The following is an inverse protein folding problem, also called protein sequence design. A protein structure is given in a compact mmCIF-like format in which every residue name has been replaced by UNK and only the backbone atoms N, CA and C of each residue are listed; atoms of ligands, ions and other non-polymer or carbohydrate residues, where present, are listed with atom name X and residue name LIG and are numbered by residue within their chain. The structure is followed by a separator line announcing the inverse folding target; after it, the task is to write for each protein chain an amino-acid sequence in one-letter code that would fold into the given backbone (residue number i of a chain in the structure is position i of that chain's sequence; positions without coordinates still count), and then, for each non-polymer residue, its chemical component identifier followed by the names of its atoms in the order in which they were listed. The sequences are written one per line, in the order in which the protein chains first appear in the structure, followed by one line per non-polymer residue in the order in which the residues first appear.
data_IF_840920324413
#
_entry.id   IF_840920324413
#
_cell.length_a   1.000
_cell.length_b   1.000
_cell.length_c   1.000
_cell.angle_alpha   90.00
_cell.angle_beta   90.00
_cell.angle_gamma   90.00
#
_symmetry.space_group_name_H-M   'P 1'
#
loop_
_entity.id
_entity.type
_entity.pdbx_description
1 polymer ?
#
# COMPACT_ATOMS: atom_id res chain seq x y z
N UNK A 1 -7.41 10.23 10.55
CA UNK A 1 -6.36 9.32 10.25
C UNK A 1 -7.07 7.87 10.66
N UNK A 2 -7.78 7.64 10.94
CA UNK A 2 -8.91 5.74 11.00
C UNK A 2 -9.07 6.10 9.83
N UNK A 3 -9.92 6.82 9.37
CA UNK A 3 -10.55 6.93 7.73
C UNK A 3 -9.15 6.77 7.05
N UNK A 4 -7.93 7.08 6.90
CA UNK A 4 -7.02 7.17 6.03
C UNK A 4 -6.50 5.75 6.16
N UNK A 5 -6.74 5.07 7.28
CA UNK A 5 -5.67 3.72 7.50
C UNK A 5 -7.03 3.15 6.68
N UNK A 6 -8.09 2.68 6.76
CA UNK A 6 -9.56 1.68 6.09
C UNK A 6 -8.93 2.49 4.45
N UNK A 7 -8.76 3.58 4.29
CA UNK A 7 -8.70 3.94 2.69
C UNK A 7 -7.69 3.27 2.33
N UNK A 8 -6.05 2.99 2.85
CA UNK A 8 -5.03 2.76 2.20
C UNK A 8 -5.38 0.73 2.28
N UNK A 9 -6.12 0.30 3.42
CA UNK A 9 -6.31 -0.86 3.42
C UNK A 9 -7.61 -1.63 1.89
N UNK A 10 -8.40 -0.54 1.99
CA UNK A 10 -9.11 -0.74 0.69
C UNK A 10 -8.17 -0.74 -0.78
N UNK A 11 -7.30 0.29 -0.69
CA UNK A 11 -5.94 0.38 -1.94
C UNK A 11 -5.04 -0.96 -1.94
N UNK A 12 -5.05 -1.59 -0.94
CA UNK A 12 -3.98 -2.76 -0.61
C UNK A 12 -4.90 -4.19 -1.45
N UNK A 13 -6.43 -3.87 -0.95
CA UNK A 13 -6.86 -4.73 -1.60
C UNK A 13 -7.45 -4.56 -3.14
N UNK A 14 -7.50 -3.44 -3.58
CA UNK A 14 -7.69 -2.81 -4.81
C UNK A 14 -6.38 -3.32 -5.47
N UNK A 15 -5.25 -3.14 -4.89
CA UNK A 15 -3.80 -3.99 -5.23
C UNK A 15 -3.86 -4.92 -6.02
N UNK A 16 -3.98 -5.47 -4.95
CA UNK A 16 -4.00 -7.29 -5.06
C UNK A 16 -5.25 -7.34 -6.01
N UNK A 17 -6.42 -6.83 -6.25
CA UNK A 17 -7.36 -7.42 -6.90
C UNK A 17 -6.80 -7.06 -8.90
N UNK A 18 -6.05 -5.79 -9.00
CA UNK A 18 -5.18 -5.55 -10.17
C UNK A 18 -3.97 -6.18 -10.48
N UNK A 19 -3.40 -6.73 -9.54
CA UNK A 19 -2.37 -7.79 -9.49
C UNK A 19 -2.37 -9.15 -9.88
N UNK A 20 -3.57 -9.84 -9.49
CA UNK A 20 -4.55 -10.82 -10.06
C UNK A 20 -4.92 -10.60 -11.49
N UNK A 21 -5.52 -9.53 -12.11
CA UNK A 21 -5.86 -9.29 -13.24
C UNK A 21 -4.93 -9.21 -14.42
N UNK A 22 -3.72 -8.54 -13.83
CA UNK A 22 -2.68 -8.73 -14.85
C UNK A 22 -2.01 -10.42 -14.62
N UNK A 23 -2.08 -11.04 -13.78
CA UNK A 23 -1.40 -12.24 -13.52
C UNK A 23 -2.32 -13.34 -14.78
N UNK A 24 -3.85 -13.01 -14.77
CA UNK A 24 -4.44 -13.80 -15.22
C UNK A 24 -5.04 -13.83 -17.15
N UNK A 25 -5.17 -12.57 -17.19
CA UNK A 25 -5.05 -12.19 -18.18
C UNK A 25 -4.24 -11.51 -19.08
N UNK A 26 -3.17 -11.53 -18.51
CA UNK A 26 -1.84 -11.04 -19.10
C UNK A 26 -2.16 -9.48 -19.58
N UNK A 27 -0.91 -9.09 -20.46
CA UNK A 27 -0.71 -7.31 -20.30
C UNK A 27 -0.31 -6.66 -19.10
N UNK A 28 0.35 -5.27 -19.60
CA UNK A 28 0.44 -4.46 -18.59
C UNK A 28 -0.51 -3.48 -18.64
N UNK A 29 -1.12 -2.49 -17.51
CA UNK A 29 -1.53 -1.62 -18.07
C UNK A 29 -1.16 -0.55 -18.35
N UNK A 30 -1.66 0.72 -19.17
CA UNK A 30 -0.98 1.73 -19.90
C UNK A 30 -0.60 2.90 -18.96
N UNK A 31 1.25 3.19 -19.32
CA UNK A 31 1.68 3.66 -18.55
C UNK A 31 1.05 5.19 -17.61
N UNK A 32 0.63 6.23 -19.06
CA UNK A 32 0.07 7.64 -18.26
C UNK A 32 -1.68 7.27 -18.03
N UNK A 33 -2.51 6.69 -18.91
CA UNK A 33 -3.66 6.77 -18.48
C UNK A 33 -4.07 6.19 -17.36
N UNK A 34 -3.29 5.25 -16.99
CA UNK A 34 -3.76 4.23 -15.61
C UNK A 34 -2.91 4.04 -14.57
N UNK A 35 -1.61 3.74 -14.79
CA UNK A 35 -0.42 3.48 -13.63
C UNK A 35 0.02 5.21 -13.05
N UNK A 36 0.30 5.84 -13.69
CA UNK A 36 0.83 7.21 -13.20
C UNK A 36 -0.42 8.27 -12.51
N UNK A 37 -1.41 8.11 -13.00
CA UNK A 37 -2.51 8.85 -11.87
C UNK A 37 -2.94 7.58 -10.88
N UNK A 38 -3.02 6.45 -11.25
CA UNK A 38 -3.52 5.84 -9.63
C UNK A 38 -2.27 6.06 -8.56
N UNK A 39 -1.07 5.59 -9.20
CA UNK A 39 0.39 5.64 -8.19
C UNK A 39 0.07 7.24 -7.54
N UNK A 40 -0.27 7.95 -8.21
CA UNK A 40 -0.20 9.76 -7.77
C UNK A 40 -1.44 9.56 -6.79
N UNK A 41 -2.76 8.91 -6.74
CA UNK A 41 -3.70 8.75 -5.81
C UNK A 41 -3.21 8.17 -4.79
N UNK A 42 -2.67 6.95 -4.39
CA UNK A 42 -1.52 6.19 -3.29
C UNK A 42 -0.93 7.83 -2.70
N UNK A 43 -0.02 8.11 -3.64
CA UNK A 43 0.98 8.86 -3.17
C UNK A 43 0.38 9.95 -2.01
N UNK A 44 -1.02 10.37 -2.73
CA UNK A 44 -1.50 11.45 -1.67
C UNK A 44 -1.91 10.84 -0.58
N UNK A 45 -2.88 9.83 -0.49
CA UNK A 45 -2.90 9.06 0.88
C UNK A 45 -2.44 8.63 1.49
N UNK A 46 -0.64 8.29 1.32
CA UNK A 46 0.26 7.67 1.96
C UNK A 46 1.07 9.39 2.60
N UNK A 47 0.79 11.05 1.66
CA UNK A 47 1.26 12.15 2.58
C UNK A 47 -0.07 12.21 3.79
N UNK A 48 -1.30 11.76 3.10
CA UNK A 48 -2.21 12.09 4.16
C UNK A 48 -1.76 11.13 5.35
N UNK A 49 -1.48 10.16 5.31
CA UNK A 49 -1.44 9.10 6.52
C UNK A 49 0.22 10.04 7.29
N UNK A 50 1.53 10.35 6.96
CA UNK A 50 2.54 10.99 6.88
C UNK A 50 2.60 12.39 7.78
N UNK A 51 1.29 12.73 7.85
CA UNK A 51 1.23 14.22 8.47
C UNK A 51 0.48 13.73 9.82
N UNK A 52 0.28 12.44 9.92
CA UNK A 52 0.00 11.67 11.47
C UNK A 52 0.91 10.49 11.69
N UNK A 53 2.77 10.96 11.26
CA UNK A 53 3.82 10.47 11.50
C UNK A 53 3.96 10.63 13.28
N UNK A 54 3.96 11.28 13.63
CA UNK A 54 3.64 11.36 15.49
C UNK A 54 2.98 10.59 16.09
N UNK A 55 1.82 10.55 15.81
CA UNK A 55 0.92 9.93 16.62
C UNK A 55 1.25 8.29 16.30
N UNK A 56 1.33 8.06 15.08
CA UNK A 56 1.87 6.46 14.89
C UNK A 56 2.72 6.00 14.98
N UNK A 57 3.92 6.51 15.40
CA UNK A 57 5.18 6.11 15.96
C UNK A 57 5.30 6.02 17.40
N UNK A 58 4.12 6.78 17.95
CA UNK A 58 3.62 6.55 19.55
C UNK A 58 2.88 5.50 19.99
N UNK A 59 2.52 4.48 18.89
CA UNK A 59 1.58 3.40 19.36
C UNK A 59 2.52 2.26 19.35
N UNK A 60 2.15 1.16 19.68
CA UNK A 60 2.54 -0.12 20.27
C UNK A 60 3.01 -0.48 18.77
N UNK A 61 4.36 -0.97 18.97
CA UNK A 61 5.05 -1.76 17.80
C UNK A 61 5.24 -1.00 16.63
N UNK A 62 5.07 0.30 16.77
CA UNK A 62 5.35 1.10 15.91
C UNK A 62 7.07 1.89 16.23
N UNK A 63 7.56 2.12 14.84
CA UNK A 63 8.55 3.00 15.04
C UNK A 63 8.77 4.27 13.49
N UNK A 64 9.41 5.02 13.96
CA UNK A 64 9.25 6.01 12.23
C UNK A 64 10.29 4.68 11.22
N UNK A 65 10.92 4.58 11.47
CA UNK A 65 11.80 3.22 10.20
C UNK A 65 10.55 2.39 9.91
N UNK A 66 9.98 2.03 11.07
CA UNK A 66 8.92 0.91 10.34
C UNK A 66 7.62 1.45 9.45
N UNK A 67 7.29 2.63 9.94
CA UNK A 67 6.40 4.13 9.09
C UNK A 67 6.97 4.16 7.44
N UNK A 68 8.20 4.20 7.33
CA UNK A 68 9.00 4.57 6.23
C UNK A 68 9.05 3.64 5.62
N UNK A 69 8.71 2.07 6.02
CA UNK A 69 9.33 0.60 5.31
C UNK A 69 7.62 0.73 4.37
N UNK A 70 6.75 0.93 5.58
CA UNK A 70 5.35 0.85 5.31
C UNK A 70 5.18 1.48 4.02
N UNK A 71 5.30 2.45 4.31
CA UNK A 71 4.84 3.48 2.90
C UNK A 71 5.63 3.34 1.75
N UNK A 72 6.67 2.84 1.44
CA UNK A 72 7.65 2.37 0.85
C UNK A 72 7.18 1.24 0.24
N UNK A 73 6.85 0.46 0.95
CA UNK A 73 5.59 -1.33 0.33
C UNK A 73 4.83 -0.50 -0.52
N UNK A 74 3.82 -0.32 0.31
CA UNK A 74 2.49 0.71 -0.48
C UNK A 74 2.97 1.11 -1.53
N UNK A 75 3.79 2.41 -1.42
CA UNK A 75 4.28 2.38 -2.90
C UNK A 75 4.73 1.84 -3.83
N UNK A 76 5.61 0.53 -3.53
CA UNK A 76 6.08 -0.60 -4.54
C UNK A 76 5.03 -1.41 -4.90
N UNK A 77 3.89 -1.73 -4.31
CA UNK A 77 2.70 -2.17 -4.33
C UNK A 77 1.91 -1.64 -5.66
N UNK A 78 2.06 -0.19 -5.26
CA UNK A 78 1.09 0.77 -6.45
C UNK A 78 1.37 0.47 -7.79
N UNK A 79 2.48 0.08 -7.80
CA UNK A 79 3.23 0.24 -9.24
C UNK A 79 3.13 -1.53 -9.49
N UNK A 80 3.72 -2.27 -8.70
CA UNK A 80 3.93 -3.46 -9.02
C UNK A 80 2.72 -4.34 -9.58
N UNK A 81 1.65 -3.97 -8.93
CA UNK A 81 0.02 -4.18 -9.55
C UNK A 81 -0.05 -4.39 -10.65
N UNK A 82 0.65 -3.61 -11.17
CA UNK A 82 0.21 -3.79 -12.79
C UNK A 82 1.13 -4.61 -13.76
N UNK A 83 2.29 -5.02 -13.42
CA UNK A 83 2.81 -5.44 -14.25
C UNK A 83 2.69 -7.11 -14.21
N UNK A 84 2.50 -8.02 -15.87
CA UNK A 84 2.54 -9.50 -15.09
C UNK A 84 3.80 -10.08 -14.71
N UNK A 85 4.87 -9.55 -15.12
CA UNK A 85 6.06 -9.90 -14.51
C UNK A 85 6.63 -9.58 -13.44
N UNK A 86 5.82 -8.95 -12.37
CA UNK A 86 6.49 -9.00 -11.12
C UNK A 86 6.11 -10.43 -10.27
N UNK A 87 6.88 -10.79 -9.60
CA UNK A 87 7.29 -12.19 -8.99
C UNK A 87 6.31 -12.17 -7.58
N UNK A 88 5.31 -13.08 -7.60
CA UNK A 88 4.08 -13.66 -7.07
C UNK A 88 4.57 -13.40 -5.49
N UNK A 89 6.15 -14.27 -5.12
CA UNK A 89 6.25 -14.37 -3.74
C UNK A 89 6.19 -13.16 -3.00
N UNK A 90 7.47 -12.09 -3.91
CA UNK A 90 7.67 -11.01 -3.19
C UNK A 90 6.43 -10.37 -3.54
N UNK A 91 5.46 -10.17 -4.31
CA UNK A 91 4.31 -9.25 -4.20
C UNK A 91 3.54 -9.74 -2.99
N UNK A 92 2.86 -10.84 -2.94
CA UNK A 92 2.09 -11.39 -1.67
C UNK A 92 2.82 -11.13 -0.02
N UNK A 93 3.98 -11.39 -0.12
CA UNK A 93 5.07 -10.99 1.05
C UNK A 93 4.98 -9.36 1.45
N UNK A 94 5.01 -8.80 0.63
CA UNK A 94 4.92 -7.09 0.80
C UNK A 94 3.73 -6.99 0.89
N UNK A 95 2.72 -7.09 0.01
CA UNK A 95 1.37 -7.23 0.64
C UNK A 95 0.83 -7.26 2.00
N UNK A 96 1.13 -8.54 2.26
CA UNK A 96 0.76 -9.33 3.59
C UNK A 96 1.61 -8.53 4.93
N UNK A 97 2.83 -7.92 4.48
CA UNK A 97 3.74 -7.12 5.47
C UNK A 97 2.60 -6.13 5.23
N UNK A 98 2.34 -4.91 4.69
CA UNK A 98 1.51 -3.66 4.68
C UNK A 98 0.27 -3.85 5.13
N UNK A 99 -0.30 -4.87 5.14
CA UNK A 99 -2.10 -5.27 5.72
C UNK A 99 -1.93 -5.19 7.09
N UNK A 100 -0.82 -6.08 7.57
CA UNK A 100 -0.50 -6.00 9.08
C UNK A 100 -0.14 -5.19 9.77
N UNK A 101 0.58 -4.33 9.37
CA UNK A 101 1.49 -2.93 9.92
C UNK A 101 0.03 -1.90 9.99
N UNK A 102 -0.61 -1.83 9.02
CA UNK A 102 -2.04 -0.88 8.85
C UNK A 102 -3.03 -1.29 9.90
N UNK A 103 -3.39 -2.73 9.66
CA UNK A 103 -4.01 -3.87 10.96
C UNK A 103 -3.66 -3.28 12.46
N UNK A 104 -2.32 -3.08 12.49
CA UNK A 104 -1.79 -2.84 13.49
C UNK A 104 -2.14 -1.84 14.20
N UNK A 105 -1.98 -0.54 13.39
CA UNK A 105 -1.76 1.01 14.02
C UNK A 105 -3.35 1.33 13.91
N UNK A 106 -4.39 0.60 13.45
CA UNK A 106 -5.62 0.24 13.45
C UNK A 106 -5.93 -0.15 14.93
N UNK A 107 -5.67 -1.11 14.93
CA UNK A 107 -6.11 -1.67 16.55
C UNK A 107 -5.17 -1.01 17.40
N UNK A 108 -4.23 -0.20 17.32
CA UNK A 108 -3.38 0.17 18.76
C UNK A 108 -3.93 1.60 18.84
N UNK A 109 -4.67 1.87 17.70
CA UNK A 109 -5.02 3.23 17.97
C UNK A 109 -6.29 3.20 18.88
N UNK A 110 -6.16 3.87 20.25
CA UNK A 110 -7.44 4.22 21.07
C UNK A 110 -7.48 5.68 21.32
#
# INVERSE_FOLDING_TARGET
MYQIIKQLLEDIDEMNYRYQHVKINGGSFDFYKDVEPYVKNIDNHLEALNCYSKSITETQYMSQQKLDILILNIQKLSVDCHFPRTSRKLFVEKLKSAQYDLKNILSNYV
#
